data_IF_193689593940
#
_entry.id   IF_193689593940
#
_cell.length_a   1.000
_cell.length_b   1.000
_cell.length_c   1.000
_cell.angle_alpha   90.00
_cell.angle_beta   90.00
_cell.angle_gamma   90.00
#
_symmetry.space_group_name_H-M   'P 1'
#
loop_
_entity.id
_entity.type
_entity.pdbx_description
1 polymer ?
#
# COMPACT_ATOMS: atom_id res chain seq x y z
N UNK A 1 2.05 -12.02 -7.36
CA UNK A 1 1.40 -11.94 -6.55
C UNK A 1 -0.02 -11.93 -6.33
N UNK A 2 -0.33 -12.87 -5.88
CA UNK A 2 -1.86 -13.04 -5.27
C UNK A 2 -2.54 -12.54 -4.19
N UNK A 3 -3.37 -11.96 -3.89
CA UNK A 3 -4.13 -11.21 -3.34
C UNK A 3 -5.35 -11.92 -2.17
N UNK A 4 -5.70 -12.28 -1.74
CA UNK A 4 -7.39 -12.55 -1.22
C UNK A 4 -8.07 -11.63 -0.18
N UNK A 5 -8.91 -11.33 0.19
CA UNK A 5 -9.55 -9.84 1.04
C UNK A 5 -8.03 -9.32 1.36
N UNK A 6 -7.72 -9.63 2.73
CA UNK A 6 -6.66 -8.54 3.30
C UNK A 6 -5.18 -8.67 2.94
N UNK A 7 -5.09 -10.10 2.55
CA UNK A 7 -4.10 -11.00 2.83
C UNK A 7 -3.47 -11.30 1.71
N UNK A 8 -1.96 -11.62 1.19
CA UNK A 8 -1.09 -12.44 0.85
C UNK A 8 -1.17 -13.98 0.50
N UNK A 9 -2.20 -14.09 -0.67
CA UNK A 9 -2.36 -15.70 -0.58
C UNK A 9 -0.82 -16.44 -1.17
N UNK A 10 -0.46 -15.84 -1.90
CA UNK A 10 0.28 -16.31 -2.96
C UNK A 10 1.49 -15.56 -3.66
N UNK A 11 2.66 -15.68 -3.38
CA UNK A 11 3.71 -15.13 -4.02
C UNK A 11 4.75 -16.28 -5.15
N UNK A 12 4.24 -15.88 -6.22
CA UNK A 12 5.30 -16.43 -7.50
C UNK A 12 5.50 -15.70 -8.90
N UNK A 13 5.99 -16.36 -9.75
CA UNK A 13 5.40 -16.00 -11.08
C UNK A 13 4.53 -15.82 -11.59
N UNK A 14 4.03 -15.03 -12.14
CA UNK A 14 2.90 -14.69 -13.17
C UNK A 14 2.40 -15.72 -13.79
N UNK A 15 2.96 -16.37 -14.61
CA UNK A 15 2.27 -17.60 -15.44
C UNK A 15 1.74 -18.62 -14.28
N UNK A 16 2.47 -19.18 -13.52
CA UNK A 16 2.31 -20.00 -12.40
C UNK A 16 0.94 -19.57 -11.66
N UNK A 17 0.99 -18.42 -11.35
CA UNK A 17 -0.49 -17.75 -10.34
C UNK A 17 -1.65 -18.23 -11.46
N UNK A 18 -0.95 -17.37 -12.60
CA UNK A 18 -2.26 -17.39 -13.35
C UNK A 18 -2.94 -18.48 -13.59
N UNK A 19 -1.85 -19.60 -14.15
CA UNK A 19 -2.39 -21.01 -13.97
C UNK A 19 -3.24 -21.77 -12.77
N UNK A 20 -2.64 -21.38 -11.96
CA UNK A 20 -3.16 -21.93 -10.44
C UNK A 20 -4.69 -20.87 -10.26
N UNK A 21 -4.99 -20.12 -10.74
CA UNK A 21 -6.36 -19.29 -10.43
C UNK A 21 -6.57 -18.68 -11.31
N UNK A 22 -7.13 -19.74 -12.24
CA UNK A 22 -7.26 -18.70 -13.89
C UNK A 22 -8.85 -17.62 -13.92
N UNK A 23 -9.28 -17.93 -12.92
CA UNK A 23 -10.45 -16.79 -12.74
C UNK A 23 -10.19 -15.57 -12.11
N UNK A 24 -9.23 -15.19 -11.59
CA UNK A 24 -8.40 -13.97 -10.26
C UNK A 24 -8.65 -12.99 -11.28
N UNK A 25 -9.10 -11.59 -11.08
CA UNK A 25 -8.69 -10.71 -11.35
C UNK A 25 -7.31 -10.00 -11.34
N UNK A 26 -6.45 -9.60 -12.80
CA UNK A 26 -5.57 -10.01 -12.73
C UNK A 26 -5.13 -8.36 -13.01
N UNK A 27 -4.28 -7.98 -12.36
CA UNK A 27 -3.98 -5.99 -12.57
C UNK A 27 -2.87 -6.38 -13.01
N UNK A 28 -2.07 -5.19 -14.30
CA UNK A 28 -0.70 -5.51 -14.32
C UNK A 28 0.03 -3.68 -14.39
N UNK A 29 0.74 -3.58 -14.35
CA UNK A 29 1.69 -2.16 -13.85
C UNK A 29 2.74 -2.17 -14.63
N UNK A 30 3.19 -1.41 -15.44
CA UNK A 30 4.83 -1.03 -15.92
C UNK A 30 5.96 -0.68 -14.31
N UNK A 31 5.94 -1.41 -13.78
CA UNK A 31 7.16 -1.31 -12.47
C UNK A 31 7.01 -2.24 -11.52
N UNK A 32 8.24 -2.04 -11.03
CA UNK A 32 8.24 -3.00 -9.68
C UNK A 32 7.70 -3.29 -8.98
N UNK A 33 7.25 -4.38 -8.41
CA UNK A 33 6.20 -4.49 -7.48
C UNK A 33 6.50 -4.67 -6.26
N UNK A 34 6.68 -4.13 -5.28
CA UNK A 34 7.27 -4.50 -3.87
C UNK A 34 6.49 -4.26 -2.60
N UNK A 35 7.19 -4.00 -1.36
CA UNK A 35 6.07 -3.81 -0.36
C UNK A 35 5.58 -2.03 -0.54
N UNK A 36 4.27 -1.59 0.27
CA UNK A 36 4.09 -0.38 0.21
C UNK A 36 4.98 -0.04 1.15
N UNK A 37 5.06 1.49 1.44
CA UNK A 37 6.40 1.89 2.52
C UNK A 37 5.58 2.40 3.69
N UNK A 38 6.72 2.29 4.53
CA UNK A 38 6.56 3.35 5.92
C UNK A 38 7.03 4.43 5.93
N UNK A 39 6.17 5.40 6.30
CA UNK A 39 6.36 7.12 6.02
C UNK A 39 6.23 7.00 7.97
N UNK A 40 7.86 7.46 8.11
CA UNK A 40 8.32 7.98 9.48
C UNK A 40 9.04 9.19 9.61
N UNK A 41 8.65 10.19 8.71
CA UNK A 41 8.53 11.56 9.27
C UNK A 41 6.93 12.32 9.17
N UNK A 42 7.38 13.24 9.23
CA UNK A 42 6.55 14.78 8.98
C UNK A 42 5.26 14.08 8.13
N UNK A 43 4.02 14.43 8.23
CA UNK A 43 3.18 14.25 7.07
C UNK A 43 2.76 14.92 6.26
N UNK A 44 3.28 15.23 4.64
CA UNK A 44 3.14 15.94 3.72
C UNK A 44 2.02 17.06 3.43
N UNK A 45 2.17 18.41 3.53
CA UNK A 45 1.31 19.56 3.57
C UNK A 45 -0.50 19.28 2.74
N UNK A 46 -1.04 19.41 3.16
CA UNK A 46 -2.39 19.58 2.29
C UNK A 46 -3.31 20.17 2.89
N UNK A 47 -4.48 20.45 2.19
CA UNK A 47 -5.23 21.62 2.68
C UNK A 47 -6.67 20.99 3.66
N UNK A 48 -6.67 19.60 3.56
CA UNK A 48 -7.82 18.66 3.99
C UNK A 48 -6.94 17.17 4.96
N UNK A 49 -7.39 16.69 5.92
CA UNK A 49 -6.73 15.53 6.67
C UNK A 49 -7.05 14.46 5.57
N UNK A 50 -8.17 14.50 4.96
CA UNK A 50 -8.32 13.94 3.48
C UNK A 50 -6.71 13.51 2.39
N UNK A 51 -7.01 14.58 2.25
CA UNK A 51 -5.91 14.94 1.14
C UNK A 51 -4.51 14.73 1.85
N UNK A 52 -4.22 14.92 3.02
CA UNK A 52 -2.70 14.39 3.45
C UNK A 52 -2.65 12.77 3.50
N UNK A 53 -3.78 12.27 3.57
CA UNK A 53 -3.83 11.13 3.99
C UNK A 53 -3.62 10.12 1.99
N UNK A 54 -4.53 11.27 1.47
CA UNK A 54 -4.09 10.44 -0.53
C UNK A 54 -2.66 11.26 -0.87
N UNK A 55 -1.83 12.23 -0.66
CA UNK A 55 -1.17 12.54 -0.77
C UNK A 55 0.17 10.85 -0.14
N UNK A 56 0.18 10.55 1.18
CA UNK A 56 1.29 9.40 1.24
C UNK A 56 0.53 8.02 -0.02
N UNK A 57 -0.88 8.08 0.42
CA UNK A 57 -1.18 6.92 -0.94
C UNK A 57 -0.54 6.80 -2.06
N UNK A 58 -0.46 8.40 -2.52
CA UNK A 58 0.20 8.61 -4.05
C UNK A 58 1.49 8.56 -3.66
N UNK A 59 2.16 8.51 -2.94
CA UNK A 59 3.91 7.59 -2.90
C UNK A 59 4.20 6.43 -2.48
N UNK A 60 2.97 5.64 -2.45
CA UNK A 60 2.95 4.28 -2.20
C UNK A 60 3.33 3.82 -1.02
N UNK A 61 2.77 4.91 0.23
CA UNK A 61 2.83 4.70 1.27
C UNK A 61 1.80 3.92 2.10
N UNK A 62 2.08 2.81 3.18
CA UNK A 62 0.69 1.79 3.09
C UNK A 62 0.55 1.97 4.99
N UNK A 63 1.52 2.40 5.42
CA UNK A 63 2.03 2.62 6.79
C UNK A 63 2.79 3.59 7.51
N UNK A 64 2.19 4.58 8.29
CA UNK A 64 2.70 5.54 9.12
C UNK A 64 3.09 5.51 10.62
N UNK A 65 4.13 6.28 10.76
CA UNK A 65 4.30 6.17 12.66
C UNK A 65 3.35 6.77 13.36
N UNK A 66 2.41 6.54 14.43
CA UNK A 66 1.93 6.35 15.45
C UNK A 66 2.44 8.24 15.90
N UNK A 67 3.55 8.65 16.02
CA UNK A 67 4.47 9.89 16.12
C UNK A 67 4.09 10.98 15.43
N UNK A 68 3.84 10.57 13.97
CA UNK A 68 3.53 11.20 12.65
C UNK A 68 1.92 11.90 12.73
N UNK A 69 1.00 10.93 13.75
CA UNK A 69 -0.35 11.07 13.20
C UNK A 69 -1.65 11.78 14.52
N UNK A 70 -0.49 12.95 14.98
CA UNK A 70 -1.45 13.49 16.08
C UNK A 70 -2.33 14.24 15.89
N UNK A 71 -3.13 14.36 14.92
CA UNK A 71 -4.57 15.15 14.42
C UNK A 71 -5.76 13.75 14.97
N UNK A 72 -6.75 14.12 15.15
CA UNK A 72 -7.45 13.01 15.42
C UNK A 72 -7.81 13.03 13.94
N UNK A 73 -8.46 14.04 13.00
CA UNK A 73 -9.05 14.12 11.75
C UNK A 73 -8.12 13.36 10.99
N UNK A 74 -6.90 13.41 10.93
CA UNK A 74 -5.74 12.88 10.18
C UNK A 74 -5.96 11.00 10.26
N UNK A 75 -5.98 10.90 11.49
CA UNK A 75 -6.46 9.41 12.08
C UNK A 75 -6.96 8.99 11.90
N UNK A 76 -8.44 9.57 11.75
CA UNK A 76 -9.72 8.78 11.68
C UNK A 76 -9.76 8.95 9.92
N UNK A 77 -9.17 9.56 8.99
CA UNK A 77 -8.85 9.48 7.22
C UNK A 77 -7.80 8.49 7.52
N UNK A 78 -6.46 7.79 8.04
CA UNK A 78 -6.29 6.85 7.58
C UNK A 78 -6.81 5.74 8.20
N UNK A 79 -7.27 5.63 8.81
CA UNK A 79 -7.96 4.62 9.84
C UNK A 79 -9.23 3.97 8.24
N UNK A 80 -10.00 5.22 7.98
CA UNK A 80 -11.09 4.91 6.64
C UNK A 80 -10.24 4.56 5.69
N UNK A 81 -8.95 4.41 5.52
CA UNK A 81 -8.42 4.12 4.21
C UNK A 81 -7.51 2.72 4.59
N UNK A 82 -7.31 2.14 5.84
CA UNK A 82 -7.10 1.22 6.01
C UNK A 82 -5.09 1.51 6.40
N UNK A 83 -5.19 2.61 6.58
CA UNK A 83 -3.31 2.75 6.50
C UNK A 83 -3.18 2.12 7.90
N UNK A 84 -2.12 1.41 7.93
CA UNK A 84 -0.79 1.10 9.36
C UNK A 84 -1.08 1.89 9.97
N UNK A 85 -1.17 2.05 11.50
CA UNK A 85 -0.29 2.71 12.61
C UNK A 85 0.81 2.52 12.99
N UNK A 86 1.81 2.60 13.19
CA UNK A 86 2.68 1.57 14.18
C UNK A 86 3.91 2.23 14.85
N UNK A 87 3.94 2.21 15.68
CA UNK A 87 4.78 2.36 17.21
C UNK A 87 6.30 2.82 16.48
N UNK A 88 6.42 2.07 15.84
CA UNK A 88 8.14 2.03 15.58
C UNK A 88 8.46 1.78 13.79
N UNK A 89 9.41 2.03 13.61
CA UNK A 89 10.01 2.32 12.29
C UNK A 89 10.41 0.67 11.89
N UNK A 90 10.00 -0.45 10.96
CA UNK A 90 10.31 -1.81 10.96
C UNK A 90 10.20 -1.51 8.86
N UNK A 91 11.29 -1.91 8.49
CA UNK A 91 11.46 -2.48 6.74
C UNK A 91 9.77 -3.24 6.80
N UNK A 92 9.84 -2.38 5.88
CA UNK A 92 8.24 -3.38 5.16
C UNK A 92 8.47 -4.32 4.45
N UNK A 93 7.80 -5.75 4.60
CA UNK A 93 8.13 -6.81 3.80
C UNK A 93 6.22 -7.60 3.59
N UNK A 94 7.05 -8.14 2.48
CA UNK A 94 5.63 -9.03 1.86
C UNK A 94 5.80 -10.47 2.54
N UNK A 95 4.66 -10.74 2.91
CA UNK A 95 5.07 -12.04 3.55
C UNK A 95 3.64 -13.24 3.07
N UNK A 96 3.57 -14.68 2.88
CA UNK A 96 2.32 -15.39 2.52
C UNK A 96 1.91 -15.29 3.87
N UNK A 97 0.53 -15.01 3.81
CA UNK A 97 -0.51 -15.19 4.80
C UNK A 97 -0.32 -13.56 5.63
N UNK A 98 0.39 -12.74 5.11
CA UNK A 98 0.65 -11.30 5.84
C UNK A 98 -0.17 -10.42 5.01
N UNK A 99 -0.37 -9.27 5.65
CA UNK A 99 -1.50 -8.23 5.02
C UNK A 99 -1.11 -8.00 4.11
N UNK A 100 -1.49 -7.26 2.89
CA UNK A 100 -1.42 -6.80 1.73
C UNK A 100 -1.76 -6.01 1.52
N UNK A 101 -0.53 -4.94 2.35
CA UNK A 101 -0.24 -3.46 1.69
C UNK A 101 1.14 -3.57 0.66
N UNK A 102 1.25 -3.12 -0.52
CA UNK A 102 1.73 -3.15 -1.63
C UNK A 102 2.33 -1.85 -2.69
N UNK A 103 3.05 -1.96 -3.33
CA UNK A 103 3.27 -0.61 -4.00
C UNK A 103 3.81 -1.24 -5.24
N UNK A 104 3.97 -0.47 -6.62
CA UNK A 104 4.40 -0.35 -7.56
C UNK A 104 4.93 0.70 -8.00
N UNK A 105 6.77 0.37 -8.37
CA UNK A 105 7.12 1.78 -8.57
C UNK A 105 7.28 1.51 -9.91
N UNK A 106 7.64 2.67 -10.12
CA UNK A 106 8.48 2.80 -11.76
C UNK A 106 9.64 2.78 -11.34
N UNK A 107 10.79 2.42 -13.07
CA UNK A 107 12.14 2.86 -12.70
C UNK A 107 12.63 3.98 -12.03
N UNK A 108 11.86 5.40 -12.43
CA UNK A 108 12.31 6.61 -11.68
C UNK A 108 11.53 6.89 -10.58
N UNK A 109 11.11 5.34 -9.79
CA UNK A 109 10.74 5.84 -8.00
C UNK A 109 9.44 6.38 -8.36
N UNK A 110 8.57 6.81 -9.53
CA UNK A 110 7.19 7.31 -9.13
C UNK A 110 6.26 5.81 -8.58
N UNK A 111 5.46 6.11 -7.99
CA UNK A 111 4.73 5.45 -7.76
C UNK A 111 3.50 4.96 -8.80
N UNK A 112 3.14 3.91 -9.10
CA UNK A 112 1.91 3.08 -10.08
C UNK A 112 0.43 2.89 -9.51
N UNK A 113 0.49 2.09 -8.08
CA UNK A 113 -0.13 2.06 -7.83
C UNK A 113 -0.12 1.98 -6.26
N UNK A 114 -0.82 1.27 -5.40
CA UNK A 114 -0.64 1.37 -4.13
C UNK A 114 -1.60 0.62 -3.61
N UNK A 115 -1.37 -0.36 -2.67
CA UNK A 115 -2.75 -1.35 -2.17
C UNK A 115 -2.39 -1.67 -0.74
N UNK A 116 -3.19 -1.51 0.08
CA UNK A 116 -3.62 -1.24 1.38
C UNK A 116 -4.51 -2.19 1.86
N UNK A 117 -4.30 -3.16 3.05
CA UNK A 117 -5.43 -4.31 3.05
C UNK A 117 -5.80 -4.60 2.22
N UNK A 118 -5.33 -5.53 0.79
CA UNK A 118 -5.86 -5.75 -0.17
C UNK A 118 -6.62 -4.76 -1.18
N UNK A 119 -7.26 -3.57 -1.09
CA UNK A 119 -7.84 -2.81 -1.42
C UNK A 119 -6.92 -1.89 -2.34
N UNK A 120 -7.36 -1.48 -3.89
CA UNK A 120 -6.36 -0.56 -4.66
C UNK A 120 -6.61 0.82 -4.63
N UNK A 121 -6.10 1.64 -3.41
CA UNK A 121 -5.98 2.52 -2.79
C UNK A 121 -5.69 3.95 -3.59
N UNK A 122 -4.36 3.66 -4.38
CA UNK A 122 -4.21 4.66 -5.75
C UNK A 122 -3.70 3.80 -7.00
N UNK A 123 -4.07 4.28 -7.93
CA UNK A 123 -3.48 3.57 -9.25
C UNK A 123 -2.83 5.60 -9.83
N UNK A 124 -2.24 5.62 -11.00
CA UNK A 124 -1.77 6.28 -11.93
C UNK A 124 -2.34 5.94 -13.55
N UNK A 125 -2.98 6.96 -13.69
CA UNK A 125 -3.20 6.63 -15.16
C UNK A 125 -2.39 6.90 -16.25
#
# INVERSE_FOLDING_TARGET
MLVDGDRIEAVGPVGELTQAYPTVRVRRWPGTLGPALVHDGPLPPAPTPRERVHALLRSGVGAVLAAHLTDPAVRAAAARNDVAVLDAARPPALTVGGRADLAVFAADGRCLATVVAGRLVHRRA
#
